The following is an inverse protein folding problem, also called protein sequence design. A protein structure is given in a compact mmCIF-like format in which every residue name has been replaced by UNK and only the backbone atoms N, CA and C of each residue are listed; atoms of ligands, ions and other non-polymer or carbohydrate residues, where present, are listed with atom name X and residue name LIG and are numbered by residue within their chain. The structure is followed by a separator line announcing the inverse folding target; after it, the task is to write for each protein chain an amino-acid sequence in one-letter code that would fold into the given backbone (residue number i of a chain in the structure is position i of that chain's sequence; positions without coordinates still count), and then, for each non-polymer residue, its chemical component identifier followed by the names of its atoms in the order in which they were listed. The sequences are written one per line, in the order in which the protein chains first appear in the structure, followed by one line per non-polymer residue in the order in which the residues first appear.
data_IF_224696481470
#
_entry.id   IF_224696481470
#
_cell.length_a   1.000
_cell.length_b   1.000
_cell.length_c   1.000
_cell.angle_alpha   90.00
_cell.angle_beta   90.00
_cell.angle_gamma   90.00
#
_symmetry.space_group_name_H-M   'P 1'
#
loop_
_entity.id
_entity.type
_entity.pdbx_description
1 polymer ?
#
# COMPACT_ATOMS: atom_id res chain seq x y z
N UNK A 1 59.36 35.56 -27.28
CA UNK A 1 57.78 34.75 -27.17
C UNK A 1 57.64 34.60 -25.77
N UNK A 2 56.50 34.72 -25.15
CA UNK A 2 55.97 34.78 -23.69
C UNK A 2 54.99 34.11 -23.49
N UNK A 3 54.79 32.91 -23.09
CA UNK A 3 53.78 31.95 -23.47
C UNK A 3 52.62 32.49 -21.46
N UNK A 4 51.35 32.86 -21.97
CA UNK A 4 50.82 32.91 -20.86
C UNK A 4 49.79 31.95 -20.65
N UNK A 5 50.45 31.00 -19.58
CA UNK A 5 49.61 30.04 -18.94
C UNK A 5 48.37 30.72 -18.47
N UNK A 6 47.11 30.18 -18.94
CA UNK A 6 45.57 30.59 -18.27
C UNK A 6 44.97 29.61 -17.08
N UNK A 7 45.61 29.93 -15.95
CA UNK A 7 44.88 29.27 -14.57
C UNK A 7 43.04 29.71 -14.80
N UNK A 8 42.30 28.52 -15.05
CA UNK A 8 41.23 28.13 -15.20
C UNK A 8 40.90 28.09 -13.57
N UNK A 9 40.45 28.70 -12.98
CA UNK A 9 39.23 28.43 -11.83
C UNK A 9 38.36 28.04 -12.05
N UNK A 10 38.25 26.78 -11.76
CA UNK A 10 36.83 26.17 -11.61
C UNK A 10 36.17 26.28 -10.23
N UNK A 11 35.19 27.16 -10.20
CA UNK A 11 34.63 27.35 -9.67
C UNK A 11 33.63 26.02 -9.15
N UNK A 12 33.90 25.21 -7.86
CA UNK A 12 33.08 24.26 -8.00
C UNK A 12 31.95 24.93 -6.62
N UNK A 13 30.50 25.31 -7.81
CA UNK A 13 29.40 24.96 -6.68
C UNK A 13 28.87 23.83 -6.32
N UNK A 14 29.22 24.29 -5.05
CA UNK A 14 28.15 23.53 -4.26
C UNK A 14 26.96 23.89 -3.79
N UNK A 15 26.13 23.02 -4.86
CA UNK A 15 24.83 23.35 -4.83
C UNK A 15 24.23 22.33 -3.05
N UNK A 16 24.00 23.02 -2.27
CA UNK A 16 23.50 22.65 -1.03
C UNK A 16 22.19 22.51 -1.34
N UNK A 17 21.76 21.31 -1.75
CA UNK A 17 20.73 20.80 -2.04
C UNK A 17 19.77 21.01 -0.56
N UNK A 18 19.06 21.74 -0.26
CA UNK A 18 17.89 22.30 1.16
C UNK A 18 16.88 21.21 0.98
N UNK A 19 17.18 20.01 0.91
CA UNK A 19 16.11 18.74 1.50
C UNK A 19 15.13 19.64 2.25
N UNK A 20 13.93 19.45 1.24
CA UNK A 20 12.76 19.82 2.06
C UNK A 20 12.21 19.26 3.56
N UNK A 21 12.15 19.57 4.40
CA UNK A 21 12.28 18.87 5.63
C UNK A 21 11.11 17.93 5.60
N UNK A 22 10.98 16.85 5.86
CA UNK A 22 10.06 15.89 5.82
C UNK A 22 9.11 16.31 7.01
N UNK A 23 7.72 15.86 6.94
CA UNK A 23 6.87 15.97 7.28
C UNK A 23 7.19 15.31 9.03
N UNK A 24 6.86 15.99 9.96
CA UNK A 24 6.86 15.19 11.39
C UNK A 24 5.38 14.25 11.81
N UNK A 25 5.39 12.97 10.45
CA UNK A 25 4.20 12.32 10.65
C UNK A 25 3.98 11.24 12.18
N UNK A 26 3.01 11.16 12.58
CA UNK A 26 2.72 9.95 13.88
C UNK A 26 3.60 8.34 13.30
N UNK A 27 3.89 8.04 14.66
CA UNK A 27 4.44 6.87 14.48
C UNK A 27 3.11 5.68 14.28
N UNK A 28 3.46 4.50 13.59
CA UNK A 28 2.46 3.29 13.53
C UNK A 28 1.49 3.37 14.40
N UNK A 29 1.96 2.89 16.03
CA UNK A 29 1.57 2.98 17.05
C UNK A 29 1.44 3.93 17.96
N UNK A 30 0.24 4.52 18.31
CA UNK A 30 0.54 5.59 19.59
C UNK A 30 1.03 4.91 21.05
N UNK A 31 1.04 3.98 21.31
CA UNK A 31 2.04 3.34 21.83
C UNK A 31 2.85 2.55 21.56
N UNK A 32 4.20 2.50 21.52
CA UNK A 32 5.32 1.39 21.61
C UNK A 32 4.78 0.02 21.57
N UNK A 33 4.85 -0.92 20.94
CA UNK A 33 4.26 -2.39 20.60
C UNK A 33 6.15 -3.24 21.22
N UNK A 34 6.98 -2.90 20.48
CA UNK A 34 8.06 -3.43 20.96
C UNK A 34 8.04 -4.65 19.84
N UNK A 35 7.14 -5.32 19.41
CA UNK A 35 6.89 -6.24 18.17
C UNK A 35 7.34 -5.98 17.07
N UNK A 36 7.98 -6.49 16.43
CA UNK A 36 8.44 -7.22 14.83
C UNK A 36 7.98 -8.28 14.00
N UNK A 37 7.00 -7.78 12.92
CA UNK A 37 6.46 -9.01 12.43
C UNK A 37 6.84 -8.52 10.95
N UNK A 38 8.14 -9.15 10.34
CA UNK A 38 8.71 -8.99 8.78
C UNK A 38 7.57 -9.60 8.07
N UNK A 39 7.52 -9.43 7.02
CA UNK A 39 6.31 -9.74 6.03
C UNK A 39 4.75 -9.43 6.32
N UNK A 40 4.51 -8.74 7.48
CA UNK A 40 3.30 -7.88 7.84
C UNK A 40 2.52 -6.52 7.26
N UNK A 41 1.50 -6.58 6.31
CA UNK A 41 1.64 -5.29 5.79
C UNK A 41 0.88 -4.28 7.62
N UNK A 42 1.83 -3.50 7.81
CA UNK A 42 1.11 -2.59 8.98
C UNK A 42 0.97 -1.14 8.73
N UNK A 43 0.72 -0.89 7.66
CA UNK A 43 0.54 0.54 6.89
C UNK A 43 0.07 1.02 5.64
N UNK A 44 -0.67 1.52 5.32
CA UNK A 44 -1.31 2.30 4.22
C UNK A 44 -1.10 4.17 4.02
N UNK A 45 -0.38 4.27 2.86
CA UNK A 45 -0.26 5.93 2.24
C UNK A 45 -1.38 5.68 1.12
N UNK A 46 -1.86 6.69 1.11
CA UNK A 46 -2.91 7.51 -0.32
C UNK A 46 -2.20 8.02 -0.85
N UNK A 47 -1.43 7.63 -2.32
CA UNK A 47 -0.81 8.92 -3.16
C UNK A 47 -1.92 9.67 -3.89
N UNK A 48 -2.11 10.67 -3.55
CA UNK A 48 -3.10 11.98 -4.63
C UNK A 48 -2.97 12.60 -4.88
N UNK A 49 -3.71 13.27 -6.26
CA UNK A 49 -3.43 14.52 -6.61
C UNK A 49 -4.45 15.54 -6.00
N UNK A 50 -5.87 15.11 -5.44
CA UNK A 50 -7.10 15.74 -5.28
C UNK A 50 -6.94 15.29 -3.30
N UNK A 51 -6.62 15.87 -2.63
CA UNK A 51 -6.31 15.48 -1.18
C UNK A 51 -8.32 15.52 -0.72
N UNK A 52 -8.84 16.75 -1.31
CA UNK A 52 -9.83 17.11 -0.49
C UNK A 52 -10.66 16.13 -1.24
N UNK A 53 -11.15 16.22 -2.33
CA UNK A 53 -12.04 14.88 -2.68
C UNK A 53 -11.67 13.84 -2.31
N UNK A 54 -11.05 13.39 -2.17
CA UNK A 54 -10.81 11.87 -1.50
C UNK A 54 -10.81 11.95 0.16
N UNK A 55 -10.51 12.72 0.99
CA UNK A 55 -10.87 12.91 2.45
C UNK A 55 -12.68 13.08 2.26
N UNK A 56 -13.13 13.84 1.44
CA UNK A 56 -14.62 13.66 1.38
C UNK A 56 -15.29 12.55 0.92
N UNK A 57 -14.76 11.47 0.23
CA UNK A 57 -15.19 9.99 -0.31
C UNK A 57 -15.33 9.56 0.83
N UNK A 58 -14.01 9.61 1.45
CA UNK A 58 -13.75 8.11 2.46
C UNK A 58 -14.51 8.86 3.72
N UNK A 59 -14.68 10.14 4.19
CA UNK A 59 -15.14 10.31 5.21
C UNK A 59 -16.78 9.72 4.98
N UNK A 60 -17.50 9.77 3.89
CA UNK A 60 -18.59 10.03 3.43
C UNK A 60 -19.01 8.30 3.37
N UNK A 61 -17.84 7.59 2.88
CA UNK A 61 -18.58 5.86 2.98
C UNK A 61 -18.26 5.52 4.16
N UNK A 62 -17.00 6.10 4.60
CA UNK A 62 -16.52 5.26 5.64
C UNK A 62 -16.34 5.55 7.39
N UNK A 63 -16.66 6.64 7.32
CA UNK A 63 -16.91 7.65 8.27
C UNK A 63 -15.37 7.79 8.80
N UNK A 64 -14.44 7.95 8.44
CA UNK A 64 -12.89 8.47 8.75
C UNK A 64 -12.86 9.83 8.56
N UNK A 65 -11.99 10.76 9.39
CA UNK A 65 -11.54 11.56 9.83
C UNK A 65 -9.75 11.85 10.02
N UNK A 66 -9.38 13.17 9.91
CA UNK A 66 -8.25 13.58 9.24
C UNK A 66 -7.75 14.80 10.41
N UNK A 67 -6.26 14.39 10.34
CA UNK A 67 -5.65 15.26 10.76
C UNK A 67 -4.64 15.54 9.91
N UNK A 68 -4.61 17.24 9.43
CA UNK A 68 -3.30 17.31 9.11
C UNK A 68 -1.93 17.87 9.24
N UNK A 69 -1.14 17.60 9.10
CA UNK A 69 0.16 17.80 8.97
C UNK A 69 1.69 18.59 8.05
N UNK A 70 1.82 19.82 8.91
CA UNK A 70 2.59 20.17 7.74
C UNK A 70 2.15 21.97 7.87
N UNK A 71 2.75 22.59 7.23
CA UNK A 71 2.23 24.34 6.92
C UNK A 71 1.01 24.28 6.03
N UNK A 72 0.87 23.21 4.68
CA UNK A 72 -0.22 23.11 3.97
C UNK A 72 -0.79 21.92 4.26
N UNK A 73 -2.42 22.09 3.90
CA UNK A 73 -3.26 21.34 4.49
C UNK A 73 -2.93 20.08 3.16
N UNK A 74 -2.29 20.40 2.71
CA UNK A 74 -1.73 18.81 1.31
C UNK A 74 -0.91 18.60 1.42
N UNK A 75 0.25 18.73 2.67
CA UNK A 75 1.26 17.97 2.91
C UNK A 75 1.46 16.61 3.33
N UNK A 76 0.52 16.26 4.38
CA UNK A 76 -0.15 14.98 4.76
C UNK A 76 -1.22 15.15 6.03
N UNK A 77 -1.87 14.05 5.29
CA UNK A 77 -3.09 14.02 6.36
C UNK A 77 -3.07 12.62 7.05
N UNK A 78 -3.21 12.63 8.05
CA UNK A 78 -3.53 10.79 9.01
C UNK A 78 -4.92 10.97 8.93
N UNK A 79 -4.97 9.71 8.40
CA UNK A 79 -6.46 8.81 8.55
C UNK A 79 -6.65 8.57 9.79
N UNK A 80 -8.05 8.38 10.39
CA UNK A 80 -8.60 8.26 11.70
C UNK A 80 -9.74 7.26 11.17
N UNK A 81 -9.94 6.16 11.81
CA UNK A 81 -11.22 5.69 12.37
C UNK A 81 -11.36 5.35 13.78
N UNK A 82 -12.77 5.86 14.47
CA UNK A 82 -12.77 6.48 15.88
C UNK A 82 -11.41 6.81 16.15
N UNK A 83 -11.02 7.69 16.21
CA UNK A 83 -9.86 8.42 16.47
C UNK A 83 -8.44 7.24 16.29
N UNK A 84 -8.07 6.21 16.20
CA UNK A 84 -7.00 5.56 15.68
C UNK A 84 -6.59 5.57 14.57
N UNK A 85 -5.21 6.20 14.48
CA UNK A 85 -4.92 6.14 13.04
C UNK A 85 -4.86 5.09 12.25
N UNK A 86 -5.20 4.69 11.29
CA UNK A 86 -5.20 3.64 10.15
C UNK A 86 -4.47 3.53 8.69
N UNK A 87 -4.17 5.09 8.63
CA UNK A 87 -3.49 5.42 7.01
C UNK A 87 -3.17 6.84 7.20
N UNK A 88 -2.46 7.16 5.64
CA UNK A 88 -2.19 8.41 5.50
C UNK A 88 -2.77 8.71 4.10
N UNK A 89 -2.11 10.14 3.63
CA UNK A 89 -2.83 10.50 2.08
C UNK A 89 -1.89 11.65 2.41
N UNK A 90 -0.76 11.55 0.95
CA UNK A 90 0.04 12.46 0.76
C UNK A 90 0.14 12.98 -1.09
N UNK A 91 0.67 14.02 -1.06
CA UNK A 91 -0.18 14.69 -2.34
C UNK A 91 1.06 14.43 -2.82
N UNK A 92 0.91 14.13 -4.13
CA UNK A 92 2.21 13.92 -5.37
C UNK A 92 2.43 15.35 -5.56
N UNK A 93 4.07 15.55 -5.29
CA UNK A 93 4.30 16.74 -5.85
C UNK A 93 5.26 16.42 -6.97
N UNK A 94 5.61 17.20 -7.91
CA UNK A 94 6.69 17.59 -9.01
C UNK A 94 6.15 16.02 -10.68
N UNK A 95 4.81 15.42 -10.46
CA UNK A 95 4.97 14.72 -11.26
C UNK A 95 4.30 15.73 -13.06
N UNK A 96 4.78 15.86 -13.52
CA UNK A 96 4.96 16.34 -14.72
C UNK A 96 3.96 15.74 -16.10
N UNK A 97 3.31 14.50 -15.24
CA UNK A 97 2.32 14.09 -15.88
C UNK A 97 0.67 14.25 -16.27
N UNK A 98 0.59 14.19 -17.43
CA UNK A 98 -0.84 14.15 -18.21
C UNK A 98 -1.85 13.46 -17.21
N UNK A 99 -1.37 12.42 -17.23
CA UNK A 99 -1.96 11.52 -16.67
C UNK A 99 -1.95 11.34 -14.71
N UNK A 100 -3.52 11.15 -14.18
CA UNK A 100 -3.87 12.01 -12.55
C UNK A 100 -3.18 10.27 -12.39
N UNK A 101 -2.48 10.28 -11.30
CA UNK A 101 -2.25 9.13 -10.62
C UNK A 101 -2.07 9.29 -9.45
N UNK A 102 -3.35 7.83 -8.45
CA UNK A 102 -3.32 8.01 -7.54
C UNK A 102 -3.56 6.51 -7.34
N UNK A 103 -3.05 6.09 -6.21
CA UNK A 103 -2.75 5.03 -5.69
C UNK A 103 -2.70 4.72 -4.02
N UNK A 104 -3.10 3.63 -3.47
CA UNK A 104 -2.48 2.97 -1.85
C UNK A 104 -1.65 2.28 -2.16
N UNK A 105 -1.09 2.82 -1.46
CA UNK A 105 0.42 2.14 -1.01
C UNK A 105 0.84 1.25 0.23
N UNK A 106 0.63 0.32 0.04
CA UNK A 106 0.85 -0.92 1.22
C UNK A 106 2.22 -0.86 1.63
N UNK A 107 2.65 -0.61 3.16
CA UNK A 107 3.75 -0.51 4.11
C UNK A 107 4.19 -2.21 4.06
N UNK A 108 5.15 -2.74 3.71
CA UNK A 108 5.57 -3.82 4.69
C UNK A 108 6.06 -3.91 5.69
N UNK A 109 6.88 -4.68 6.89
CA UNK A 109 7.22 -4.70 7.23
C UNK A 109 8.56 -5.10 7.19
N UNK A 110 9.48 -5.05 7.64
CA UNK A 110 10.74 -5.35 7.48
C UNK A 110 11.91 -4.82 8.99
N UNK A 111 12.81 -6.45 8.92
CA UNK A 111 13.33 -6.26 10.13
C UNK A 111 14.83 -5.51 9.81
N UNK A 112 15.45 -5.77 8.59
CA UNK A 112 16.37 -4.85 8.41
C UNK A 112 16.40 -4.43 6.74
N UNK A 113 16.54 -3.42 6.72
CA UNK A 113 16.08 -2.76 5.96
C UNK A 113 16.66 -2.58 4.76
N UNK A 114 18.21 -2.37 4.93
CA UNK A 114 19.14 -3.08 3.73
C UNK A 114 19.05 -4.16 3.09
N UNK A 115 19.24 -5.39 3.89
CA UNK A 115 18.90 -6.44 3.41
C UNK A 115 17.18 -6.99 2.13
N UNK A 116 16.45 -6.08 2.68
CA UNK A 116 15.50 -6.19 2.65
C UNK A 116 15.39 -5.49 0.78
N UNK A 117 16.29 -4.08 1.00
CA UNK A 117 16.44 -3.69 -0.59
C UNK A 117 17.35 -4.28 -1.36
N UNK A 118 18.47 -4.98 -0.93
CA UNK A 118 19.74 -5.54 -1.57
C UNK A 118 18.75 -7.17 -2.40
N UNK A 119 17.63 -7.52 -1.50
CA UNK A 119 17.19 -8.75 -2.46
C UNK A 119 16.37 -8.28 -3.27
N UNK A 120 15.59 -6.67 -3.11
CA UNK A 120 15.27 -6.44 -4.37
C UNK A 120 15.84 -6.36 -5.66
N UNK A 121 17.10 -5.64 -5.81
CA UNK A 121 17.63 -5.45 -6.81
C UNK A 121 18.19 -6.72 -6.92
N UNK A 122 18.68 -8.01 -5.99
CA UNK A 122 18.97 -8.81 -6.41
C UNK A 122 18.26 -10.09 -7.39
N UNK A 123 17.06 -9.21 -7.17
CA UNK A 123 15.83 -10.51 -7.34
C UNK A 123 15.18 -9.96 -8.31
N UNK A 124 15.07 -9.02 -9.51
CA UNK A 124 14.77 -8.42 -10.45
C UNK A 124 13.57 -7.25 -10.07
N UNK A 125 13.39 -6.89 -9.08
CA UNK A 125 12.86 -5.74 -8.76
C UNK A 125 13.57 -4.33 -9.18
N UNK A 126 13.13 -3.30 -8.62
CA UNK A 126 13.74 -2.07 -8.62
C UNK A 126 13.77 -1.17 -7.69
N UNK A 127 14.58 -0.17 -7.12
CA UNK A 127 14.17 1.13 -6.24
C UNK A 127 13.81 1.97 -6.65
N UNK A 128 12.72 2.04 -6.26
CA UNK A 128 11.87 3.92 -6.79
C UNK A 128 12.91 4.96 -5.82
N UNK A 129 12.75 4.67 -4.56
CA UNK A 129 13.21 5.50 -3.75
C UNK A 129 13.87 4.56 -2.41
N UNK A 130 15.05 5.24 -2.50
CA UNK A 130 16.28 4.36 -0.99
C UNK A 130 15.37 4.73 -0.02
N UNK A 131 16.29 3.78 0.89
CA UNK A 131 15.71 3.92 2.72
C UNK A 131 16.16 5.40 3.05
N UNK A 132 15.09 5.89 3.86
CA UNK A 132 15.34 7.33 4.11
C UNK A 132 14.66 7.04 5.95
N UNK A 133 14.95 8.01 6.64
CA UNK A 133 13.78 8.18 8.00
C UNK A 133 13.26 9.21 7.49
N UNK A 134 12.04 8.70 8.17
CA UNK A 134 10.80 9.35 8.63
C UNK A 134 10.63 9.85 10.02
N UNK A 135 10.94 11.02 10.58
CA UNK A 135 10.57 11.26 11.79
C UNK A 135 8.90 10.76 12.40
N UNK A 136 9.70 9.97 13.68
CA UNK A 136 8.51 8.88 14.68
C UNK A 136 8.07 8.35 13.99
N UNK A 137 7.88 7.31 12.12
CA UNK A 137 7.28 6.48 11.82
C UNK A 137 8.69 5.15 11.15
N UNK A 138 10.18 5.57 11.43
CA UNK A 138 11.07 5.17 11.16
C UNK A 138 11.42 4.78 9.31
N UNK A 139 12.68 3.98 9.13
CA UNK A 139 12.95 3.72 7.92
C UNK A 139 11.79 3.28 6.89
N UNK A 140 12.10 3.70 5.74
CA UNK A 140 11.11 3.86 4.65
C UNK A 140 12.02 3.59 3.44
N UNK A 141 11.12 2.98 2.74
CA UNK A 141 11.87 2.70 0.76
C UNK A 141 10.55 2.15 0.25
N UNK A 142 10.53 2.86 -1.01
CA UNK A 142 10.01 2.31 -1.64
C UNK A 142 10.20 1.85 -3.23
N UNK A 143 9.61 0.54 -3.02
CA UNK A 143 10.10 -0.51 -4.29
C UNK A 143 9.08 -1.12 -5.26
N UNK A 144 9.75 -1.59 -6.51
CA UNK A 144 8.89 -2.27 -7.40
C UNK A 144 9.22 -3.70 -6.78
N UNK A 145 8.46 -4.77 -7.24
CA UNK A 145 9.00 -6.06 -7.15
C UNK A 145 9.07 -6.86 -8.78
N UNK A 146 9.62 -8.03 -8.74
CA UNK A 146 9.86 -8.78 -9.95
C UNK A 146 8.74 -8.56 -10.99
N UNK A 147 7.82 -8.03 -10.57
CA UNK A 147 6.56 -7.72 -11.69
C UNK A 147 6.36 -6.47 -11.84
N UNK A 148 6.95 -5.57 -11.77
CA UNK A 148 6.62 -4.13 -10.97
C UNK A 148 5.44 -3.91 -10.13
N UNK A 149 5.40 -4.69 -9.48
CA UNK A 149 3.72 -4.05 -8.46
C UNK A 149 4.78 -3.25 -7.09
N UNK A 150 4.15 -1.68 -7.32
CA UNK A 150 4.85 -1.16 -6.15
C UNK A 150 4.57 -1.36 -4.50
N UNK A 151 5.13 -1.48 -3.73
CA UNK A 151 5.25 -1.67 -2.23
C UNK A 151 5.89 -0.83 -1.64
N UNK A 152 5.96 -0.41 -0.13
CA UNK A 152 7.08 0.44 0.54
C UNK A 152 6.93 -0.78 1.74
N UNK A 153 9.11 -0.99 1.90
CA UNK A 153 9.43 -0.92 3.13
C UNK A 153 9.20 0.06 4.44
N UNK A 154 8.81 -0.65 5.33
CA UNK A 154 9.48 0.10 6.55
C UNK A 154 9.61 -0.78 7.62
N UNK A 155 10.54 0.52 8.55
CA UNK A 155 10.96 -0.59 9.80
C UNK A 155 10.32 0.50 10.79
N UNK A 156 9.21 0.08 11.68
CA UNK A 156 9.06 1.09 12.49
C UNK A 156 9.40 1.58 13.94
N UNK A 157 9.77 3.04 13.86
CA UNK A 157 9.98 3.10 15.27
C UNK A 157 9.47 2.90 16.43
N UNK A 158 8.22 2.55 16.15
CA UNK A 158 7.39 2.35 17.27
C UNK A 158 6.57 0.75 17.67
N UNK A 159 7.42 -0.26 16.79
CA UNK A 159 6.81 -1.95 16.43
C UNK A 159 6.15 -1.94 15.49
N UNK A 160 5.63 -3.03 15.23
CA UNK A 160 4.65 -2.86 14.72
C UNK A 160 2.96 -3.49 15.49
N UNK A 161 2.40 -3.18 14.50
CA UNK A 161 0.53 -3.52 15.04
C UNK A 161 0.54 -5.00 15.40
N UNK A 162 -0.38 -5.39 16.73
CA UNK A 162 -0.12 -6.77 17.05
C UNK A 162 -1.57 -7.13 15.93
N UNK A 163 -1.76 -8.51 16.04
CA UNK A 163 -2.60 -9.11 15.08
C UNK A 163 -4.09 -8.69 15.81
N UNK A 164 -4.83 -8.42 15.52
CA UNK A 164 -6.22 -8.50 15.65
C UNK A 164 -7.39 -8.97 14.97
N UNK A 165 -8.45 -8.92 15.15
CA UNK A 165 -9.86 -9.05 13.79
C UNK A 165 -10.00 -7.94 13.32
N UNK A 166 -10.80 -8.38 12.22
CA UNK A 166 -10.72 -6.95 11.20
C UNK A 166 -11.89 -6.08 11.80
N UNK A 167 -11.69 -5.22 11.73
CA UNK A 167 -12.93 -3.86 12.49
C UNK A 167 -13.52 -3.29 10.89
N UNK A 168 -14.87 -3.18 11.08
CA UNK A 168 -15.58 -2.40 9.87
C UNK A 168 -14.89 -1.37 9.68
N UNK A 169 -14.99 -0.93 8.36
CA UNK A 169 -14.25 0.06 8.11
C UNK A 169 -12.87 0.15 8.01
N UNK A 170 -12.34 -0.51 8.31
CA UNK A 170 -10.41 -0.13 8.23
C UNK A 170 -10.15 -1.47 7.24
N UNK A 171 -8.98 -1.43 7.22
CA UNK A 171 -8.02 -1.99 6.42
C UNK A 171 -7.58 -3.08 6.79
N UNK A 172 -7.99 -4.79 6.24
CA UNK A 172 -7.82 -5.93 6.91
C UNK A 172 -6.74 -7.04 6.00
N UNK A 173 -7.09 -6.96 4.61
CA UNK A 173 -6.36 -7.84 3.62
C UNK A 173 -5.65 -6.99 2.42
N UNK A 174 -4.56 -7.40 2.23
CA UNK A 174 -3.55 -7.28 0.85
C UNK A 174 -3.80 -8.34 -0.26
N UNK A 175 -3.77 -8.25 -1.58
CA UNK A 175 -3.84 -9.45 -1.70
C UNK A 175 -3.06 -8.61 -3.37
N UNK A 176 -1.85 -9.21 -3.78
CA UNK A 176 -1.00 -9.45 -5.04
C UNK A 176 -1.98 -9.75 -6.25
N UNK A 177 -1.83 -8.89 -7.12
CA UNK A 177 -2.89 -9.27 -8.43
C UNK A 177 -0.94 -9.38 -9.41
N UNK A 178 -1.14 -10.66 -9.91
CA UNK A 178 0.04 -10.94 -10.70
C UNK A 178 -0.31 -11.34 -12.32
N UNK A 179 1.18 -11.07 -12.79
CA UNK A 179 1.42 -11.58 -14.00
C UNK A 179 1.12 -13.47 -13.92
N UNK A 180 2.37 -13.89 -13.30
CA UNK A 180 3.00 -14.96 -13.06
C UNK A 180 3.01 -15.16 -11.64
N UNK A 181 1.88 -16.16 -11.18
CA UNK A 181 2.02 -16.26 -9.49
C UNK A 181 2.68 -17.04 -9.03
N UNK A 182 3.25 -17.92 -9.85
CA UNK A 182 4.56 -18.65 -9.11
C UNK A 182 5.93 -18.05 -9.03
N UNK A 183 6.30 -17.08 -10.04
CA UNK A 183 7.02 -16.27 -9.69
C UNK A 183 7.00 -15.29 -8.64
N UNK A 184 5.97 -14.66 -8.11
CA UNK A 184 5.54 -14.03 -6.93
C UNK A 184 5.54 -14.90 -5.53
N UNK A 185 5.23 -15.77 -6.02
CA UNK A 185 5.36 -16.55 -4.34
C UNK A 185 6.80 -16.98 -4.17
N UNK A 186 7.70 -17.74 -4.86
CA UNK A 186 8.96 -17.69 -4.76
C UNK A 186 9.78 -16.38 -4.54
N UNK A 187 9.77 -15.50 -4.95
CA UNK A 187 9.96 -14.14 -5.03
C UNK A 187 9.63 -13.28 -3.46
N UNK A 188 8.70 -13.53 -3.03
CA UNK A 188 8.15 -12.76 -1.48
C UNK A 188 8.81 -14.52 -0.40
N UNK A 189 8.50 -15.60 -0.82
CA UNK A 189 8.95 -16.60 -0.11
C UNK A 189 10.23 -16.08 0.27
N UNK A 190 11.24 -16.16 -0.73
CA UNK A 190 12.50 -16.21 -0.70
C UNK A 190 13.10 -14.46 0.29
N UNK A 191 12.05 -13.27 0.10
CA UNK A 191 12.07 -12.36 1.05
C UNK A 191 11.95 -12.34 2.70
N UNK A 192 10.48 -12.80 2.54
CA UNK A 192 10.39 -13.00 3.64
C UNK A 192 9.91 -14.44 5.11
N UNK A 193 10.48 -15.68 4.24
CA UNK A 193 10.23 -16.64 4.64
C UNK A 193 8.29 -17.27 4.41
N UNK A 194 7.54 -16.93 3.67
CA UNK A 194 6.56 -17.09 3.87
C UNK A 194 6.30 -18.76 3.18
N UNK A 195 5.42 -19.07 4.18
CA UNK A 195 4.69 -20.79 3.76
C UNK A 195 3.63 -20.13 2.44
N UNK A 196 2.88 -21.19 1.91
CA UNK A 196 1.47 -20.42 1.21
C UNK A 196 0.73 -21.77 1.10
N UNK A 197 -0.58 -21.08 1.00
CA UNK A 197 -1.91 -22.87 0.74
C UNK A 197 -2.45 -22.26 -0.07
N UNK A 198 -2.74 -23.25 -0.66
CA UNK A 198 -3.62 -22.57 -2.27
C UNK A 198 -5.26 -23.35 -1.93
N UNK A 199 -6.14 -22.40 -2.48
CA UNK A 199 -7.39 -22.53 -2.19
C UNK A 199 -8.04 -22.39 -3.54
N UNK A 200 -9.10 -23.26 -3.86
CA UNK A 200 -10.00 -22.96 -5.01
C UNK A 200 -10.97 -21.37 -5.08
N UNK A 201 -10.96 -20.87 -5.79
CA UNK A 201 -12.22 -20.13 -5.13
C UNK A 201 -13.77 -20.63 -6.09
N UNK A 202 -14.66 -20.42 -5.98
CA UNK A 202 -15.88 -20.63 -6.36
C UNK A 202 -16.21 -20.45 -8.14
N UNK A 203 -15.13 -19.94 -8.70
CA UNK A 203 -14.94 -19.57 -10.31
C UNK A 203 -13.93 -20.27 -10.35
N UNK A 204 -13.39 -21.50 -9.84
CA UNK A 204 -12.10 -22.22 -10.09
C UNK A 204 -10.95 -21.57 -10.50
N UNK A 205 -10.74 -20.41 -10.36
CA UNK A 205 -9.71 -20.12 -10.23
C UNK A 205 -8.63 -20.45 -8.60
N UNK A 206 -7.03 -20.30 -9.09
CA UNK A 206 -6.71 -20.67 -7.61
C UNK A 206 -5.96 -19.24 -6.91
N UNK A 207 -6.57 -19.31 -5.66
CA UNK A 207 -6.28 -18.32 -4.88
C UNK A 207 -5.17 -18.71 -3.62
N UNK A 208 -3.65 -17.99 -3.84
CA UNK A 208 -2.85 -18.26 -2.83
C UNK A 208 -2.82 -17.21 -1.38
N UNK A 209 -2.25 -18.27 -0.49
CA UNK A 209 -2.67 -17.47 0.74
C UNK A 209 -1.11 -17.66 1.39
N UNK A 210 -0.40 -16.42 1.77
CA UNK A 210 1.07 -16.42 2.29
C UNK A 210 0.72 -16.33 3.57
N UNK A 211 1.85 -16.93 4.70
CA UNK A 211 1.79 -17.23 5.77
C UNK A 211 2.76 -17.40 6.23
N UNK A 212 2.87 -16.62 7.50
CA UNK A 212 4.22 -16.80 8.53
C UNK A 212 3.84 -17.20 9.60
N UNK A 213 3.99 -18.54 10.27
CA UNK A 213 4.14 -18.96 11.48
C UNK A 213 2.15 -19.22 11.76
N UNK A 214 1.67 -19.89 10.30
CA UNK A 214 0.13 -20.35 9.87
C UNK A 214 -0.64 -18.86 10.11
N UNK A 215 -0.18 -18.16 10.51
CA UNK A 215 -0.77 -16.75 9.94
C UNK A 215 -0.84 -16.64 8.84
N UNK A 216 -2.29 -16.00 8.16
CA UNK A 216 -2.36 -15.23 6.83
C UNK A 216 -1.94 -14.08 6.74
N UNK A 217 -1.19 -13.42 6.11
CA UNK A 217 -0.59 -12.34 5.55
C UNK A 217 -0.93 -11.65 4.38
N UNK A 218 -0.99 -12.14 3.04
CA UNK A 218 -1.39 -11.53 2.06
C UNK A 218 -1.94 -12.31 1.12
N UNK A 219 -3.05 -12.24 0.14
CA UNK A 219 -3.22 -13.18 -0.97
C UNK A 219 -2.09 -13.09 -2.14
N UNK A 220 -2.38 -13.89 -2.81
CA UNK A 220 -1.83 -13.70 -4.66
C UNK A 220 -2.93 -14.33 -5.21
N UNK A 221 -3.06 -13.65 -7.01
CA UNK A 221 -3.79 -14.40 -7.30
C UNK A 221 -3.44 -13.40 -8.83
N UNK A 222 -3.25 -14.85 -9.62
CA UNK A 222 -3.34 -14.03 -11.44
C UNK A 222 -4.21 -12.91 -11.77
N UNK A 223 -3.91 -11.76 -12.25
CA UNK A 223 -5.16 -11.03 -12.91
C UNK A 223 -5.90 -11.41 -13.49
N UNK A 224 -7.11 -11.23 -13.11
CA UNK A 224 -8.14 -11.62 -13.78
C UNK A 224 -8.69 -10.61 -15.23
N UNK A 225 -8.27 -9.73 -15.27
CA UNK A 225 -8.62 -8.85 -16.20
C UNK A 225 -7.50 -8.23 -17.38
N UNK A 226 -7.50 -8.05 -18.67
CA UNK A 226 -6.51 -7.60 -19.29
C UNK A 226 -6.43 -6.26 -19.44
N UNK A 227 -5.22 -5.76 -19.58
CA UNK A 227 -4.69 -4.36 -19.67
C UNK A 227 -4.45 -3.86 -17.96
N UNK A 228 -4.58 -4.94 -17.27
CA UNK A 228 -4.34 -4.34 -15.97
C UNK A 228 -3.07 -4.82 -15.14
N UNK A 229 -2.11 -3.65 -14.68
CA UNK A 229 -0.35 -4.38 -14.52
C UNK A 229 -0.45 -4.50 -13.30
N UNK A 230 0.38 -5.96 -12.87
CA UNK A 230 0.95 -5.83 -11.60
C UNK A 230 0.20 -5.26 -10.76
N UNK A 231 -0.17 -5.23 -8.43
CA UNK A 231 0.03 -3.91 -8.25
C UNK A 231 -0.70 -5.21 -6.90
N UNK A 232 -0.53 -4.47 -5.79
CA UNK A 232 -1.20 -4.98 -4.05
C UNK A 232 -2.34 -3.84 -4.24
N UNK A 233 -3.35 -4.59 -4.43
CA UNK A 233 -4.80 -4.56 -3.83
C UNK A 233 -5.69 -4.39 -2.35
N UNK A 234 -5.72 -3.26 -1.69
CA UNK A 234 -5.79 -3.03 -0.36
C UNK A 234 -7.66 -3.53 -0.57
N UNK A 235 -7.80 -4.27 1.38
CA UNK A 235 -9.09 -4.73 1.21
C UNK A 235 -9.75 -3.59 3.04
N UNK A 236 -10.87 -3.35 2.25
CA UNK A 236 -11.57 -2.71 3.47
C UNK A 236 -12.64 -4.02 3.77
N UNK A 237 -12.71 -4.42 5.03
CA UNK A 237 -13.66 -4.89 5.66
C UNK A 237 -15.23 -4.08 6.11
N UNK A 238 -16.12 -4.36 5.49
CA UNK A 238 -17.33 -3.67 5.54
C UNK A 238 -18.52 -4.84 5.91
N UNK A 239 -19.73 -4.12 6.52
CA UNK A 239 -20.69 -4.72 6.81
C UNK A 239 -21.64 -5.16 5.75
N UNK A 240 -21.52 -4.76 5.05
CA UNK A 240 -22.75 -4.61 3.61
C UNK A 240 -21.64 -3.85 2.25
N UNK A 241 -21.30 -4.88 1.37
CA UNK A 241 -20.97 -3.57 0.30
C UNK A 241 -21.69 -3.61 -0.77
N UNK A 242 -22.40 -3.82 -1.07
CA UNK A 242 -24.51 -3.13 -1.84
C UNK A 242 -24.35 -2.50 -1.14
N UNK A 243 -24.50 -1.87 -0.05
CA UNK A 243 -25.27 -0.48 0.60
C UNK A 243 -23.74 0.32 0.26
N UNK A 244 -22.55 0.07 0.34
CA UNK A 244 -21.18 1.16 0.05
C UNK A 244 -21.29 1.42 -1.94
N UNK A 245 -21.54 0.20 -2.88
CA UNK A 245 -21.76 0.79 -3.81
C UNK A 245 -22.43 1.43 -4.50
N UNK A 246 -23.69 1.29 -3.74
CA UNK A 246 -25.19 2.59 -3.93
C UNK A 246 -24.41 4.06 -4.00
N UNK A 247 -23.56 4.33 -3.27
CA UNK A 247 -22.63 5.60 -2.96
C UNK A 247 -22.20 5.73 -3.78
N UNK A 248 -21.03 5.03 -4.06
CA UNK A 248 -19.59 5.22 -4.89
C UNK A 248 -20.01 6.83 -5.88
N UNK A 249 -20.34 6.52 -6.90
CA UNK A 249 -20.70 7.27 -8.07
C UNK A 249 -21.36 8.77 -7.71
N UNK A 250 -22.02 8.47 -6.93
CA UNK A 250 -22.95 9.71 -5.97
C UNK A 250 -22.00 10.78 -5.39
N UNK A 251 -20.36 10.09 -5.28
CA UNK A 251 -19.31 11.00 -3.97
C UNK A 251 -18.25 10.96 -5.03
N UNK A 252 -18.49 10.75 -6.52
CA UNK A 252 -17.50 11.14 -7.56
C UNK A 252 -16.32 9.59 -7.94
N UNK A 253 -16.49 8.59 -7.33
CA UNK A 253 -15.71 7.19 -7.43
C UNK A 253 -16.61 6.66 -8.21
N UNK A 254 -15.77 5.34 -8.86
CA UNK A 254 -15.92 4.66 -10.01
C UNK A 254 -15.97 3.21 -9.21
N UNK A 255 -17.52 2.11 -9.85
CA UNK A 255 -17.32 1.59 -9.82
C UNK A 255 -17.25 0.14 -10.73
N UNK A 256 -15.77 -0.56 -10.91
CA UNK A 256 -15.15 -1.58 -11.62
C UNK A 256 -15.92 -2.60 -12.28
N UNK A 257 -16.35 -2.82 -10.39
CA UNK A 257 -16.96 -4.25 -10.47
C UNK A 257 -17.58 -4.60 -9.42
N UNK A 258 -19.56 -4.33 -9.31
CA UNK A 258 -20.27 -4.47 -8.19
C UNK A 258 -20.10 -6.13 -7.79
N UNK A 259 -21.23 -6.33 -6.46
CA UNK A 259 -21.26 -7.05 -5.61
C UNK A 259 -21.31 -8.49 -6.68
N UNK A 260 -22.52 -8.21 -7.88
CA UNK A 260 -23.13 -9.37 -8.38
C UNK A 260 -21.71 -9.79 -9.53
N UNK A 261 -20.79 -9.03 -9.81
CA UNK A 261 -19.83 -9.17 -10.77
C UNK A 261 -19.09 -10.13 -9.95
N UNK A 262 -18.98 -10.40 -8.45
CA UNK A 262 -18.37 -11.19 -7.53
C UNK A 262 -18.50 -12.48 -6.54
N UNK A 263 -18.73 -13.51 -7.52
CA UNK A 263 -19.01 -15.15 -6.37
C UNK A 263 -19.30 -14.49 -4.82
N UNK A 264 -20.66 -14.63 -4.59
CA UNK A 264 -21.11 -14.76 -3.03
C UNK A 264 -21.84 -13.33 -2.45
N UNK A 265 -21.62 -12.42 -3.96
CA UNK A 265 -22.27 -11.06 -3.34
C UNK A 265 -21.13 -10.49 -2.33
N UNK A 266 -20.11 -10.34 -2.29
CA UNK A 266 -19.71 -10.62 -0.82
C UNK A 266 -18.27 -9.35 -0.59
N UNK A 267 -18.28 -9.03 -2.15
CA UNK A 267 -16.94 -7.86 -2.57
C UNK A 267 -17.52 -6.78 -3.19
N UNK A 268 -17.00 -5.64 -3.69
CA UNK A 268 -16.73 -4.84 -4.84
C UNK A 268 -15.38 -4.24 -4.98
N UNK A 269 -14.97 -4.06 -6.26
CA UNK A 269 -13.79 -3.48 -6.87
C UNK A 269 -14.03 -2.00 -7.12
N UNK A 270 -13.71 -0.68 -6.41
CA UNK A 270 -13.98 0.28 -6.56
C UNK A 270 -12.86 1.35 -6.42
N UNK A 271 -13.13 2.61 -7.00
CA UNK A 271 -12.24 3.41 -7.12
C UNK A 271 -12.76 4.83 -6.08
N UNK A 272 -11.75 5.40 -5.57
CA UNK A 272 -11.74 7.01 -5.28
C UNK A 272 -12.07 8.08 -6.17
N UNK A 273 -12.32 9.59 -6.08
CA UNK A 273 -12.78 10.26 -7.00
C UNK A 273 -11.43 9.92 -8.01
N UNK A 274 -10.33 10.43 -7.14
CA UNK A 274 -8.79 10.11 -7.98
C UNK A 274 -8.21 9.01 -8.40
N UNK A 275 -9.33 7.86 -8.73
CA UNK A 275 -8.82 6.90 -9.51
C UNK A 275 -7.84 5.90 -8.95
N UNK A 276 -7.84 6.07 -7.48
CA UNK A 276 -7.52 4.90 -6.51
C UNK A 276 -7.85 3.70 -6.01
N UNK A 277 -7.90 2.74 -6.98
CA UNK A 277 -8.49 1.26 -6.54
C UNK A 277 -8.25 0.62 -5.33
N UNK A 278 -9.04 -0.18 -4.99
CA UNK A 278 -9.27 -0.95 -3.67
C UNK A 278 -10.45 -1.67 -3.96
N UNK A 279 -10.32 -2.80 -2.85
CA UNK A 279 -11.71 -3.70 -2.97
C UNK A 279 -12.21 -3.54 -1.49
N UNK A 280 -13.90 -3.64 -1.61
CA UNK A 280 -14.53 -3.61 -0.13
C UNK A 280 -14.99 -5.20 0.11
N UNK A 281 -14.90 -5.39 1.33
CA UNK A 281 -15.05 -6.93 1.10
C UNK A 281 -16.45 -7.31 2.71
N UNK A 282 -16.85 -8.13 2.76
CA UNK A 282 -18.23 -8.31 3.51
C UNK A 282 -17.23 -8.93 4.85
N UNK A 283 -17.58 -8.72 5.91
CA UNK A 283 -16.67 -9.24 7.26
C UNK A 283 -17.94 -9.71 8.05
N UNK A 284 -17.74 -11.20 8.71
CA UNK A 284 -16.84 -12.13 8.17
C UNK A 284 -16.91 -12.67 7.26
N UNK A 285 -16.31 -13.40 6.55
CA UNK A 285 -16.14 -14.31 5.35
C UNK A 285 -17.14 -15.63 5.72
N UNK A 286 -18.58 -15.75 4.97
CA UNK A 286 -19.30 -17.01 4.77
C UNK A 286 -18.35 -18.10 4.98
N UNK A 287 -18.76 -19.28 5.72
CA UNK A 287 -18.32 -20.64 5.87
C UNK A 287 -18.05 -21.18 4.39
N UNK A 288 -17.25 -21.47 3.74
CA UNK A 288 -16.54 -22.43 2.72
C UNK A 288 -16.84 -21.56 1.47
N UNK A 289 -16.83 -20.58 1.59
CA UNK A 289 -16.09 -19.76 0.17
C UNK A 289 -15.02 -19.80 -0.43
N UNK A 290 -13.99 -21.20 0.13
CA UNK A 290 -12.72 -20.94 0.24
C UNK A 290 -12.25 -22.62 0.27
N UNK A 291 -12.18 -23.53 -0.78
CA UNK A 291 -11.53 -24.86 -0.10
C UNK A 291 -10.25 -25.14 -0.55
N UNK A 292 -9.38 -25.66 0.02
CA UNK A 292 -8.08 -25.77 0.41
C UNK A 292 -7.79 -27.02 -0.34
N UNK A 293 -7.21 -26.97 -1.58
CA UNK A 293 -6.27 -27.67 -2.21
C UNK A 293 -5.47 -28.94 -1.36
N UNK A 294 -5.59 -29.75 -1.54
CA UNK A 294 -4.73 -31.01 -0.51
C UNK A 294 -3.76 -31.16 -1.03
#
# INVERSE_FOLDING_TARGET
MLKFITLSLITVFIFLACSPDLPIVPPINSAPTGESHPGKFVWRDLMTDDISAVKKFYSELFGWTYIDIGESDNDYSVVLHEGKPIAGIFKLRDVESKNKFSQWISYLSVMDMNKAVDYIKDNGGSVYREPFELPNRGSISFVFDSQNAILSFVKSSSGDPVDQDPVYNEWFWTELWTNDVEKSINFYQGLFGYDHRTFNTRAENQYHVMEIEKRPRAGIIKIPFENVKPHWMPYIAVKDPSEIVKRVEQLGGTVYLGTEGIAGNNAAIIADPSGAVFTIQKWPLEKGEFKEVK
#
